data_IF_287359049328
#
_entry.id   IF_287359049328
#
_cell.length_a   1.000
_cell.length_b   1.000
_cell.length_c   1.000
_cell.angle_alpha   90.00
_cell.angle_beta   90.00
_cell.angle_gamma   90.00
#
_symmetry.space_group_name_H-M   'P 1'
#
loop_
_entity.id
_entity.type
_entity.pdbx_description
1 polymer ?
#
# COMPACT_ATOMS: atom_id res chain seq x y z
N UNK A 1 -2.32 -4.22 12.42
CA UNK A 1 -1.34 -3.89 11.91
C UNK A 1 -0.93 -5.11 11.25
N UNK A 2 -0.24 -5.36 9.76
CA UNK A 2 0.43 -7.05 9.90
C UNK A 2 1.79 -6.10 9.40
N UNK A 3 2.90 -7.24 9.72
CA UNK A 3 3.98 -7.02 9.15
C UNK A 3 4.50 -6.36 10.02
N UNK A 4 5.15 -4.83 9.88
CA UNK A 4 6.09 -3.74 10.42
C UNK A 4 5.43 -2.56 11.50
N UNK A 5 3.63 -3.12 10.83
CA UNK A 5 3.17 -1.58 11.12
C UNK A 5 2.40 -1.68 12.66
N UNK A 6 2.39 -0.62 13.32
CA UNK A 6 1.85 -0.27 14.64
C UNK A 6 1.61 1.19 14.88
N UNK A 7 1.06 1.48 15.49
CA UNK A 7 0.77 2.48 16.27
C UNK A 7 1.46 3.43 17.63
N UNK A 8 1.45 4.56 17.27
CA UNK A 8 2.57 5.26 18.55
C UNK A 8 0.91 6.41 18.59
N UNK A 9 1.19 7.48 19.91
CA UNK A 9 0.73 8.61 20.24
C UNK A 9 0.77 9.32 18.85
N UNK A 10 -0.71 9.74 18.42
CA UNK A 10 -1.15 10.52 17.14
C UNK A 10 -0.19 9.96 15.85
N UNK A 11 0.49 8.73 15.62
CA UNK A 11 0.99 8.37 14.30
C UNK A 11 0.92 6.83 14.10
N UNK A 12 0.48 6.52 12.97
CA UNK A 12 0.38 4.83 12.22
C UNK A 12 1.83 4.92 11.62
N UNK A 13 2.34 3.92 12.09
CA UNK A 13 4.01 3.62 11.73
C UNK A 13 3.89 2.44 11.08
N UNK A 14 3.77 2.59 9.38
CA UNK A 14 3.83 1.40 8.60
C UNK A 14 5.66 0.82 8.67
N UNK A 15 6.61 1.41 8.54
CA UNK A 15 7.92 0.83 8.26
C UNK A 15 8.77 1.75 9.28
N UNK A 16 9.37 1.37 9.89
CA UNK A 16 10.94 1.73 9.92
C UNK A 16 12.03 1.88 9.34
N UNK A 17 13.00 3.10 9.60
CA UNK A 17 13.99 2.86 8.90
C UNK A 17 15.25 2.27 8.39
N UNK A 18 14.36 0.95 8.28
CA UNK A 18 15.26 -0.34 8.35
C UNK A 18 15.14 -0.85 6.91
N UNK A 19 16.15 -1.74 6.65
CA UNK A 19 16.34 -2.19 5.17
C UNK A 19 15.34 -3.52 4.61
N UNK A 20 14.01 -3.80 3.71
CA UNK A 20 13.18 -4.90 3.38
C UNK A 20 12.58 -5.47 4.54
N UNK A 21 11.52 -4.30 5.07
CA UNK A 21 10.60 -4.51 5.74
C UNK A 21 9.58 -3.96 5.02
N UNK A 22 8.15 -4.67 5.36
CA UNK A 22 6.40 -4.50 4.89
C UNK A 22 5.88 -3.77 5.95
N UNK A 23 4.91 -3.04 5.88
CA UNK A 23 3.92 -2.69 7.18
C UNK A 23 2.60 -1.99 6.86
N UNK A 24 1.69 -2.99 7.17
CA UNK A 24 0.55 -2.83 6.36
C UNK A 24 -0.82 -2.13 7.70
N UNK A 25 -1.50 -1.12 7.57
CA UNK A 25 -2.70 -1.22 8.21
C UNK A 25 -3.96 -1.10 7.30
N UNK A 26 -4.94 -2.00 8.01
CA UNK A 26 -6.32 -1.96 7.16
C UNK A 26 -6.93 -1.33 8.15
N UNK A 27 -8.25 -0.82 7.57
CA UNK A 27 -9.92 -0.49 8.53
C UNK A 27 -10.30 -2.04 9.04
N UNK A 28 -10.80 -1.97 10.35
CA UNK A 28 -11.23 -3.31 11.15
C UNK A 28 -12.55 -3.79 10.11
N UNK A 29 -13.53 -3.14 10.11
CA UNK A 29 -14.48 -3.37 8.92
C UNK A 29 -14.18 -3.52 7.99
N UNK A 30 -15.35 -4.41 7.10
CA UNK A 30 -15.19 -4.70 5.82
C UNK A 30 -15.98 -3.46 5.59
N UNK A 31 -15.74 -3.05 3.94
CA UNK A 31 -16.42 -1.96 3.42
C UNK A 31 -17.58 -2.50 2.40
N UNK A 32 -18.22 -1.94 2.08
CA UNK A 32 -19.17 -2.81 1.05
C UNK A 32 -18.86 -2.16 -0.25
N UNK A 33 -18.09 -2.29 -1.32
CA UNK A 33 -17.78 -1.22 -2.46
C UNK A 33 -18.59 -1.59 -3.56
N UNK A 34 -19.37 -3.01 -3.91
CA UNK A 34 -20.56 -2.84 -4.71
C UNK A 34 -21.48 -3.74 -4.42
N UNK A 35 -22.64 -3.81 -5.26
CA UNK A 35 -23.69 -4.83 -5.11
C UNK A 35 -24.10 -5.58 -6.10
N UNK A 36 -24.38 -6.91 -5.93
CA UNK A 36 -24.20 -7.68 -7.13
C UNK A 36 -25.72 -7.70 -7.80
N UNK A 37 -26.50 -7.37 -6.79
CA UNK A 37 -28.47 -7.64 -7.26
C UNK A 37 -28.76 -6.57 -7.79
N UNK A 38 -27.98 -5.23 -7.49
CA UNK A 38 -28.33 -4.57 -8.10
C UNK A 38 -27.34 -3.65 -8.97
N UNK A 39 -25.94 -4.18 -9.27
CA UNK A 39 -24.95 -3.72 -9.81
C UNK A 39 -24.56 -2.50 -9.25
N UNK A 40 -25.25 -1.80 -8.60
CA UNK A 40 -24.42 -0.33 -8.00
C UNK A 40 -23.20 -0.75 -7.06
N UNK A 41 -22.63 0.60 -7.24
CA UNK A 41 -20.84 0.62 -7.37
C UNK A 41 -20.65 1.67 -5.97
N UNK A 42 -20.40 1.90 -4.78
CA UNK A 42 -20.12 2.75 -4.11
C UNK A 42 -19.68 4.11 -4.00
N UNK A 43 -19.33 4.96 -4.05
CA UNK A 43 -19.14 6.69 -4.26
C UNK A 43 -18.33 6.26 -2.92
N UNK A 44 -16.92 6.62 -2.71
CA UNK A 44 -15.99 6.79 -1.62
C UNK A 44 -14.96 8.23 -1.59
N UNK A 45 -14.79 8.41 -0.61
CA UNK A 45 -13.71 9.32 -0.70
C UNK A 45 -12.80 8.74 0.71
N UNK A 46 -11.86 8.84 0.78
CA UNK A 46 -10.43 9.00 1.65
C UNK A 46 -10.00 10.72 1.96
N UNK A 47 -10.18 11.06 3.17
CA UNK A 47 -9.93 12.01 3.40
C UNK A 47 -8.22 12.52 3.74
N UNK A 48 -7.76 13.19 3.42
CA UNK A 48 -6.35 13.70 2.94
C UNK A 48 -5.35 12.96 4.61
N UNK A 49 -4.64 11.73 3.88
CA UNK A 49 -3.72 11.36 5.01
C UNK A 49 -2.74 12.10 4.38
N UNK A 50 -1.87 12.42 5.42
CA UNK A 50 -0.71 13.22 5.69
C UNK A 50 0.77 12.01 5.83
N UNK A 51 1.27 11.57 4.82
CA UNK A 51 2.39 10.65 4.84
C UNK A 51 3.61 11.62 5.07
N UNK A 52 4.47 11.38 5.71
CA UNK A 52 6.25 11.51 6.02
C UNK A 52 6.54 10.89 6.07
N UNK A 53 7.69 10.99 5.09
CA UNK A 53 9.01 9.64 4.91
C UNK A 53 9.71 10.72 5.97
N UNK A 54 9.55 10.21 7.05
CA UNK A 54 10.65 10.78 8.32
C UNK A 54 12.07 10.32 7.90
N UNK A 55 12.18 9.34 7.82
CA UNK A 55 13.81 8.91 8.22
C UNK A 55 13.95 8.23 6.87
N UNK A 56 14.33 9.28 5.81
CA UNK A 56 15.26 9.06 5.14
C UNK A 56 16.81 9.04 5.14
N UNK A 57 17.63 8.60 6.01
CA UNK A 57 18.84 8.65 6.59
C UNK A 57 19.83 9.63 5.83
N UNK A 58 19.74 9.12 4.75
CA UNK A 58 20.25 9.53 3.14
C UNK A 58 19.03 9.94 2.11
N UNK A 59 18.74 11.49 2.11
CA UNK A 59 17.52 11.79 0.87
C UNK A 59 18.17 11.55 -0.15
N UNK A 60 18.87 10.80 -0.62
CA UNK A 60 19.31 10.39 -2.16
C UNK A 60 18.80 9.38 -2.48
N UNK A 61 19.06 8.32 -1.57
CA UNK A 61 18.60 6.86 -1.73
C UNK A 61 17.28 6.39 -0.74
N UNK A 62 15.96 6.59 -1.10
CA UNK A 62 14.82 6.63 -0.82
C UNK A 62 14.00 5.72 -1.44
N UNK A 63 13.43 4.32 -0.91
CA UNK A 63 12.91 3.37 -1.42
C UNK A 63 12.12 2.67 -0.59
N UNK A 64 10.52 1.90 -0.23
CA UNK A 64 10.42 1.51 -1.95
C UNK A 64 9.36 2.55 -2.39
N UNK A 65 8.17 3.11 -1.17
CA UNK A 65 7.43 3.62 -1.41
C UNK A 65 5.85 3.64 -0.64
N UNK A 66 4.66 4.28 -0.97
CA UNK A 66 3.55 4.02 -0.01
C UNK A 66 2.78 3.60 -0.62
N UNK A 67 1.28 2.89 -0.37
CA UNK A 67 0.17 2.55 -0.87
C UNK A 67 -1.01 3.11 -0.33
N UNK A 68 -1.89 3.52 -0.95
CA UNK A 68 -3.51 3.40 -0.09
C UNK A 68 -3.99 2.29 -1.14
N UNK A 69 -4.82 1.30 -0.68
CA UNK A 69 -5.20 -0.04 -1.14
C UNK A 69 -6.46 -0.32 -0.37
N UNK A 70 -7.18 -1.13 -1.82
CA UNK A 70 -8.68 -2.04 -1.74
C UNK A 70 -8.42 -3.28 -1.77
N UNK A 71 -8.65 -4.07 -1.22
CA UNK A 71 -8.33 -6.04 -1.20
C UNK A 71 -9.26 -6.67 -0.80
N UNK A 72 -9.37 -7.35 -1.82
CA UNK A 72 -10.00 -9.12 -0.54
C UNK A 72 -10.32 -8.85 1.21
N UNK A 73 -10.97 -8.67 1.66
CA UNK A 73 -11.07 -8.77 3.28
C UNK A 73 -10.28 -9.69 4.30
N UNK A 74 -9.55 -10.91 3.28
CA UNK A 74 -8.11 -12.38 3.66
C UNK A 74 -7.47 -11.79 3.34
N UNK A 75 -7.26 -10.60 3.03
CA UNK A 75 -5.67 -10.06 1.87
C UNK A 75 -4.33 -9.80 3.35
N UNK A 76 -3.50 -10.14 2.95
CA UNK A 76 -2.13 -10.94 3.64
C UNK A 76 -1.16 -9.85 2.72
N UNK A 77 -0.03 -9.70 3.41
CA UNK A 77 1.05 -9.05 2.60
C UNK A 77 1.69 -9.96 1.46
N UNK A 78 1.75 -8.94 0.40
CA UNK A 78 2.10 -9.55 -0.79
C UNK A 78 3.67 -9.51 -0.71
N UNK A 79 4.77 -9.58 -2.00
CA UNK A 79 5.62 -9.46 -2.10
C UNK A 79 6.28 -7.85 -1.83
N UNK A 80 7.06 -7.76 -1.15
CA UNK A 80 7.73 -6.38 -0.40
C UNK A 80 8.61 -5.49 -1.78
N UNK A 81 9.55 -4.76 -1.01
CA UNK A 81 9.91 -3.68 -1.96
C UNK A 81 9.34 -3.01 -2.80
N UNK A 82 9.80 -2.73 -4.41
CA UNK A 82 8.87 -2.00 -5.83
C UNK A 82 7.68 -2.81 -5.77
N UNK A 83 7.40 -3.66 -5.44
CA UNK A 83 5.91 -4.06 -5.17
C UNK A 83 4.78 -3.86 -4.03
N UNK A 84 5.51 -2.70 -2.88
CA UNK A 84 4.62 -2.38 -2.26
C UNK A 84 3.98 -2.95 -0.61
N UNK A 85 4.48 -4.37 -1.08
CA UNK A 85 3.51 -5.41 -0.03
C UNK A 85 2.07 -5.41 -0.61
N UNK A 86 1.60 -5.41 -1.93
CA UNK A 86 0.27 -5.60 -2.50
C UNK A 86 0.67 -5.96 -3.82
N UNK A 87 1.23 -6.27 -4.18
CA UNK A 87 1.69 -7.49 -5.51
C UNK A 87 2.82 -8.06 -5.37
N UNK A 88 2.82 -9.51 -6.60
CA UNK A 88 3.64 -10.26 -7.04
C UNK A 88 4.33 -10.51 -7.86
N UNK A 89 4.02 -9.30 -9.06
CA UNK A 89 4.31 -9.13 -10.28
C UNK A 89 3.80 -8.12 -11.10
N UNK A 90 4.85 -7.98 -12.52
CA UNK A 90 4.38 -6.46 -12.88
C UNK A 90 3.33 -6.94 -13.80
N UNK A 91 2.91 -7.84 -14.49
CA UNK A 91 1.55 -8.59 -14.98
C UNK A 91 0.51 -8.75 -14.89
N UNK A 92 -0.65 -8.56 -15.00
CA UNK A 92 -2.03 -8.88 -14.73
C UNK A 92 -2.07 -9.89 -14.48
N UNK A 93 -2.69 -9.88 -12.95
CA UNK A 93 -3.42 -10.96 -12.16
C UNK A 93 -4.45 -10.80 -11.64
N UNK A 94 -5.29 -11.38 -12.56
CA UNK A 94 -6.72 -11.45 -12.05
C UNK A 94 -7.21 -12.01 -10.46
N UNK A 95 -6.36 -13.06 -10.12
CA UNK A 95 -6.32 -13.49 -8.71
C UNK A 95 -5.92 -11.96 -7.89
N UNK A 96 -5.16 -11.14 -7.97
CA UNK A 96 -4.81 -10.17 -7.16
C UNK A 96 -6.07 -9.80 -6.56
N UNK A 97 -7.19 -8.87 -7.21
CA UNK A 97 -8.53 -8.73 -6.79
C UNK A 97 -8.46 -7.16 -6.12
N UNK A 98 -7.02 -6.67 -6.48
CA UNK A 98 -6.40 -5.24 -5.49
C UNK A 98 -6.12 -4.48 -6.68
N UNK A 99 -6.68 -2.69 -5.92
CA UNK A 99 -6.66 -1.85 -6.78
C UNK A 99 -5.42 -0.77 -5.74
N UNK A 100 -4.45 -0.36 -6.12
CA UNK A 100 -3.73 0.39 -5.50
C UNK A 100 -3.48 1.87 -5.92
N UNK A 101 -3.80 3.01 -4.98
CA UNK A 101 -2.77 4.27 -5.40
C UNK A 101 -1.67 4.67 -5.19
N UNK A 102 -0.28 4.56 -5.31
CA UNK A 102 0.62 4.35 -4.66
C UNK A 102 1.78 5.68 -5.04
N UNK A 103 2.78 5.67 -4.45
CA UNK A 103 3.19 6.76 -3.72
C UNK A 103 4.74 6.26 -3.87
N UNK A 104 5.62 5.83 -5.23
CA UNK A 104 6.63 5.33 -5.19
C UNK A 104 8.04 6.24 -5.06
N UNK A 105 8.80 6.24 -4.98
CA UNK A 105 10.09 6.95 -4.18
C UNK A 105 11.39 5.98 -5.31
N UNK A 106 11.19 4.80 -5.26
CA UNK A 106 12.27 3.97 -6.00
C UNK A 106 12.00 3.24 -7.36
N UNK A 107 12.79 4.11 -8.10
CA UNK A 107 12.70 3.42 -9.62
C UNK A 107 13.25 1.84 -9.76
N UNK A 108 12.23 1.23 -10.68
CA UNK A 108 12.25 -0.27 -10.74
C UNK A 108 11.95 -0.17 -12.74
N UNK A 109 13.43 -0.47 -12.93
CA UNK A 109 13.70 -0.21 -14.02
C UNK A 109 12.38 -1.54 -15.47
N UNK A 110 12.05 -2.13 -14.83
CA UNK A 110 11.06 -3.32 -15.11
C UNK A 110 9.66 -2.84 -15.53
N UNK A 111 8.99 -2.08 -15.19
CA UNK A 111 7.84 -1.09 -15.22
C UNK A 111 7.45 0.48 -14.97
N UNK A 112 8.70 0.61 -13.90
CA UNK A 112 8.49 1.93 -13.65
C UNK A 112 8.73 3.23 -15.31
N UNK A 113 8.15 4.30 -14.67
CA UNK A 113 8.29 5.16 -15.99
C UNK A 113 9.69 5.61 -15.70
N UNK A 114 10.66 6.01 -16.61
CA UNK A 114 11.88 7.07 -16.37
C UNK A 114 11.27 8.34 -16.23
N UNK A 115 12.44 8.87 -15.49
CA UNK A 115 11.70 10.28 -15.01
C UNK A 115 12.40 11.10 -16.00
#
# INVERSE_FOLDING_TARGET
GQGGGYTTKEKLTLTKAVKNTVGRALYSLPIHIWDSETGNVADFTTTPFIFVNLDAPNGYNVADGFTFFIAPVDTKPQTGGGYLGVFNGKDYDKTAQTVAVEFDTFYNAAWDPSN
#
